data_IF_051644073593
#
_entry.id   IF_051644073593
#
_cell.length_a   1.000
_cell.length_b   1.000
_cell.length_c   1.000
_cell.angle_alpha   90.00
_cell.angle_beta   90.00
_cell.angle_gamma   90.00
#
_symmetry.space_group_name_H-M   'P 1'
#
loop_
_entity.id
_entity.type
_entity.pdbx_description
1 polymer ?
#
# COMPACT_ATOMS: atom_id res chain seq x y z
N UNK A 1 -50.41 -27.60 14.96
CA UNK A 1 -50.40 -26.90 13.34
C UNK A 1 -49.21 -26.30 13.41
N UNK A 2 -48.39 -27.05 12.24
CA UNK A 2 -46.52 -27.05 12.13
C UNK A 2 -47.12 -25.39 12.00
N UNK A 3 -45.85 -24.04 12.47
CA UNK A 3 -45.76 -23.09 12.14
C UNK A 3 -45.00 -22.90 10.73
N UNK A 4 -45.88 -22.46 9.77
CA UNK A 4 -45.34 -21.98 8.28
C UNK A 4 -44.13 -21.28 8.55
N UNK A 5 -42.40 -21.35 8.06
CA UNK A 5 -41.67 -20.84 8.20
C UNK A 5 -41.78 -19.74 7.28
N UNK A 6 -41.32 -18.27 7.61
CA UNK A 6 -41.75 -17.48 6.53
C UNK A 6 -41.03 -17.42 5.63
N UNK A 7 -41.50 -17.16 4.12
CA UNK A 7 -41.31 -17.09 2.80
C UNK A 7 -39.85 -16.10 2.83
N UNK A 8 -38.83 -16.49 1.31
CA UNK A 8 -38.41 -15.72 1.15
C UNK A 8 -38.47 -13.99 1.22
N UNK A 9 -39.66 -13.75 0.41
CA UNK A 9 -40.13 -12.55 0.42
C UNK A 9 -40.66 -11.85 1.82
N UNK A 10 -41.02 -12.89 2.92
CA UNK A 10 -41.28 -12.02 4.33
C UNK A 10 -40.13 -11.99 4.44
N UNK A 11 -38.97 -12.23 4.81
CA UNK A 11 -38.12 -12.44 5.30
C UNK A 11 -36.81 -10.96 4.70
N UNK A 12 -37.17 -10.81 3.51
CA UNK A 12 -37.09 -9.32 2.55
C UNK A 12 -37.22 -8.21 2.83
N UNK A 13 -38.43 -7.91 3.09
CA UNK A 13 -39.41 -6.93 4.02
C UNK A 13 -38.81 -7.05 4.49
N UNK A 14 -39.03 -8.00 6.11
CA UNK A 14 -38.43 -7.79 7.50
C UNK A 14 -36.79 -6.68 7.22
N UNK A 15 -36.04 -7.57 6.64
CA UNK A 15 -34.62 -7.03 6.16
C UNK A 15 -34.64 -5.58 5.90
N UNK A 16 -36.13 -5.36 5.22
CA UNK A 16 -35.91 -3.92 3.96
C UNK A 16 -36.10 -3.17 5.60
N UNK A 17 -37.45 -3.06 6.08
CA UNK A 17 -38.16 -2.52 7.10
C UNK A 17 -37.03 -2.17 8.98
N UNK A 18 -35.98 -3.24 8.61
CA UNK A 18 -35.15 -2.92 9.98
C UNK A 18 -33.57 -2.66 9.11
N UNK A 19 -33.67 -2.56 7.91
CA UNK A 19 -32.54 -1.59 7.32
C UNK A 19 -32.84 0.16 7.57
N UNK A 20 -34.63 0.47 7.07
CA UNK A 20 -34.72 1.54 7.42
C UNK A 20 -34.73 1.87 8.26
N UNK A 21 -35.17 1.46 9.75
CA UNK A 21 -35.05 1.36 11.07
C UNK A 21 -33.53 2.22 11.38
N UNK A 22 -32.87 0.88 11.12
CA UNK A 22 -31.18 1.40 11.18
C UNK A 22 -30.68 2.33 10.64
N UNK A 23 -30.90 2.49 9.38
CA UNK A 23 -30.07 3.93 9.06
C UNK A 23 -31.26 5.26 9.54
N UNK A 24 -32.49 5.03 10.14
CA UNK A 24 -32.40 6.41 10.50
C UNK A 24 -32.42 6.70 12.04
N UNK A 25 -31.79 5.38 12.90
CA UNK A 25 -30.93 5.45 14.02
C UNK A 25 -29.49 5.85 13.95
N UNK A 26 -28.67 5.29 13.10
CA UNK A 26 -27.30 5.69 12.79
C UNK A 26 -26.75 6.15 11.65
N UNK A 27 -27.88 6.61 10.34
CA UNK A 27 -27.28 7.37 9.53
C UNK A 27 -27.62 5.96 8.27
N UNK A 28 -27.34 6.86 7.23
CA UNK A 28 -27.51 6.39 5.78
C UNK A 28 -26.58 5.54 5.67
N UNK A 29 -26.37 4.08 5.17
CA UNK A 29 -25.32 3.38 4.90
C UNK A 29 -24.85 2.46 6.17
N UNK A 30 -25.60 2.37 7.51
CA UNK A 30 -25.28 1.73 8.03
C UNK A 30 -25.60 0.69 8.35
N UNK A 31 -26.76 -0.13 7.14
CA UNK A 31 -26.86 -1.23 6.57
C UNK A 31 -27.16 -1.41 5.17
N UNK A 32 -26.06 -2.30 4.48
CA UNK A 32 -26.21 -2.06 3.02
C UNK A 32 -26.07 -4.13 2.52
N UNK A 33 -26.72 -4.45 1.69
CA UNK A 33 -26.39 -5.52 0.60
C UNK A 33 -24.51 -5.44 0.38
N UNK A 34 -23.36 -6.14 0.52
CA UNK A 34 -22.49 -6.34 0.11
C UNK A 34 -22.32 -5.96 -1.71
N UNK A 35 -23.42 -6.49 -2.16
CA UNK A 35 -23.12 -6.44 -3.63
C UNK A 35 -23.59 -4.69 -4.13
N UNK A 36 -24.79 -4.11 -3.38
CA UNK A 36 -24.90 -3.15 -3.78
C UNK A 36 -24.41 -1.70 -2.92
N UNK A 37 -22.75 -2.62 -3.11
CA UNK A 37 -21.55 -1.75 -2.94
C UNK A 37 -21.21 -1.77 -4.89
N UNK A 38 -21.37 -0.34 -5.49
CA UNK A 38 -20.64 -0.29 -6.53
C UNK A 38 -19.54 -0.94 -5.93
N UNK A 39 -18.13 -1.71 -7.24
CA UNK A 39 -17.07 -2.30 -6.28
C UNK A 39 -16.56 -0.92 -5.62
N UNK A 40 -16.00 -0.81 -4.49
CA UNK A 40 -15.73 -0.17 -3.89
C UNK A 40 -14.23 0.16 -4.34
N UNK A 41 -13.83 1.12 -5.12
CA UNK A 41 -12.53 1.18 -5.91
C UNK A 41 -11.80 1.90 -4.58
N UNK A 42 -11.09 1.15 -3.94
CA UNK A 42 -9.90 0.98 -2.62
C UNK A 42 -9.09 2.64 -3.48
N UNK A 43 -9.56 3.55 -3.06
CA UNK A 43 -8.96 4.66 -3.99
C UNK A 43 -7.27 4.34 -3.00
N UNK A 44 -6.09 4.98 -3.52
CA UNK A 44 -4.61 4.61 -3.13
C UNK A 44 -3.91 5.73 -3.06
N UNK A 45 -2.90 5.68 -2.61
CA UNK A 45 -1.74 6.93 -2.58
C UNK A 45 -0.33 5.67 -3.79
N UNK A 46 0.27 6.45 -4.26
CA UNK A 46 1.18 5.53 -4.83
C UNK A 46 2.54 5.40 -3.85
N UNK A 47 3.22 4.41 -3.79
CA UNK A 47 4.66 3.94 -2.65
C UNK A 47 6.03 5.09 -3.60
N UNK A 48 5.40 5.70 -4.86
CA UNK A 48 7.11 5.96 -5.60
C UNK A 48 7.27 5.04 -6.47
N UNK A 49 6.79 3.90 -6.24
CA UNK A 49 7.89 2.81 -7.16
C UNK A 49 6.21 2.34 -7.45
N UNK A 50 6.54 1.50 -9.20
CA UNK A 50 5.64 0.98 -9.62
C UNK A 50 5.60 -0.89 -8.99
N UNK A 51 6.65 -1.49 -8.69
CA UNK A 51 6.70 -2.29 -8.06
C UNK A 51 6.70 -2.81 -7.19
N UNK A 52 6.74 -1.79 -6.16
CA UNK A 52 6.11 -2.10 -4.70
C UNK A 52 4.48 -1.76 -4.70
N UNK A 53 3.82 -0.59 -5.58
CA UNK A 53 2.55 -0.41 -6.15
C UNK A 53 1.81 -1.63 -6.96
N UNK A 54 2.39 -2.83 -7.42
CA UNK A 54 2.18 -4.21 -7.84
C UNK A 54 2.25 -5.13 -7.05
N UNK A 55 3.04 -4.97 -5.90
CA UNK A 55 3.43 -5.66 -5.11
C UNK A 55 2.21 -5.53 -3.77
N UNK A 56 1.83 -4.39 -3.63
CA UNK A 56 0.17 -4.41 -2.95
C UNK A 56 -1.27 -4.69 -3.62
N UNK A 57 -0.88 -4.82 -5.22
CA UNK A 57 -2.08 -5.51 -5.88
C UNK A 57 -2.96 -4.20 -5.96
N UNK A 58 -3.13 -3.19 -5.44
CA UNK A 58 -4.05 -2.27 -5.64
C UNK A 58 -3.52 -0.99 -6.29
N UNK A 59 -2.48 -1.11 -6.51
CA UNK A 59 -1.78 0.23 -7.04
C UNK A 59 -1.24 1.33 -6.26
N UNK A 60 -1.52 1.15 -4.79
CA UNK A 60 -0.85 1.84 -4.04
C UNK A 60 -0.91 1.33 -2.10
N UNK A 61 -0.74 2.50 -1.68
CA UNK A 61 -1.51 2.35 -0.11
C UNK A 61 -2.54 2.44 -0.11
N UNK A 62 -3.68 1.81 0.56
CA UNK A 62 -4.90 2.26 0.78
C UNK A 62 -5.27 3.44 1.18
N UNK A 63 -5.62 3.77 1.04
CA UNK A 63 -6.48 5.31 1.63
C UNK A 63 -7.86 4.96 2.29
N UNK A 64 -8.12 5.49 3.66
CA UNK A 64 -8.87 5.32 5.12
C UNK A 64 -8.39 4.14 5.26
N UNK A 65 -7.26 3.87 5.64
CA UNK A 65 -6.80 2.41 6.26
C UNK A 65 -5.54 2.71 7.27
N UNK A 66 -4.84 2.40 8.04
CA UNK A 66 -3.58 1.71 8.77
C UNK A 66 -3.01 1.37 8.15
N UNK A 67 -1.32 1.48 7.85
CA UNK A 67 -0.50 1.27 7.15
C UNK A 67 0.76 0.83 8.33
N UNK A 68 1.53 -0.05 8.59
CA UNK A 68 2.39 -0.07 9.28
C UNK A 68 3.60 -0.67 8.81
N UNK A 69 5.13 0.09 8.65
CA UNK A 69 6.07 0.03 8.04
C UNK A 69 7.42 -0.09 8.95
N UNK A 70 7.97 -1.51 8.82
CA UNK A 70 8.89 -1.49 10.20
C UNK A 70 9.91 -2.23 9.75
N UNK A 71 10.94 -2.55 10.25
CA UNK A 71 12.53 -3.21 9.62
C UNK A 71 13.38 -2.51 10.66
N UNK A 72 14.75 -2.97 10.62
CA UNK A 72 15.99 -2.40 10.93
C UNK A 72 15.65 -1.08 11.03
N UNK A 73 16.81 -0.73 11.73
CA UNK A 73 17.42 1.04 11.85
C UNK A 73 18.08 1.17 10.33
N UNK A 74 18.16 2.28 9.68
CA UNK A 74 18.58 2.40 8.23
C UNK A 74 18.06 1.64 7.11
N UNK A 75 16.99 1.07 7.13
CA UNK A 75 16.66 0.26 6.00
C UNK A 75 15.50 0.75 5.35
N UNK A 76 15.77 2.39 5.13
CA UNK A 76 14.23 3.23 4.32
C UNK A 76 12.91 3.51 4.92
N UNK A 77 12.57 3.00 5.99
CA UNK A 77 11.08 3.04 6.18
C UNK A 77 11.20 4.28 6.10
N UNK A 78 11.44 5.38 7.08
CA UNK A 78 11.02 6.90 6.55
C UNK A 78 11.54 7.31 5.67
N UNK A 79 11.62 7.19 4.40
CA UNK A 79 12.12 7.30 2.84
C UNK A 79 10.65 6.66 2.21
N UNK A 80 10.03 5.06 2.21
CA UNK A 80 9.12 4.98 1.65
C UNK A 80 8.11 5.81 1.99
N UNK A 81 8.04 6.02 3.65
CA UNK A 81 6.97 6.83 3.69
C UNK A 81 7.19 8.41 3.37
N UNK A 82 8.14 9.05 3.17
CA UNK A 82 8.41 10.43 2.71
C UNK A 82 7.94 10.55 1.23
N UNK A 83 8.28 9.39 0.32
CA UNK A 83 7.67 8.84 -0.96
C UNK A 83 6.39 9.09 -1.02
N UNK A 84 5.47 8.13 -0.10
CA UNK A 84 4.53 7.85 0.18
C UNK A 84 3.70 9.84 0.36
N UNK A 85 3.98 10.61 1.24
CA UNK A 85 3.80 11.88 1.30
C UNK A 85 3.79 12.67 -0.06
N UNK A 86 4.96 12.62 -0.13
CA UNK A 86 5.39 13.36 -1.88
C UNK A 86 4.14 12.92 -2.89
N UNK A 87 4.04 11.76 -3.19
CA UNK A 87 3.27 11.14 -4.36
C UNK A 87 1.97 11.52 -3.96
N UNK A 88 1.37 11.71 -2.28
CA UNK A 88 0.23 11.97 -1.86
C UNK A 88 0.23 13.92 -2.68
N UNK A 89 1.31 14.62 -2.17
CA UNK A 89 0.99 15.94 -2.69
C UNK A 89 1.29 16.78 -3.71
N UNK A 90 1.77 15.23 -4.56
CA UNK A 90 2.03 15.73 -5.98
C UNK A 90 0.36 15.41 -6.46
N UNK A 91 -1.00 14.93 -6.42
CA UNK A 91 -2.21 14.99 -6.01
C UNK A 91 -3.12 16.12 -5.46
N UNK A 92 -2.24 17.27 -5.17
CA UNK A 92 -2.93 18.00 -4.73
C UNK A 92 -3.32 17.98 -2.88
N UNK A 93 -2.85 16.81 -2.68
CA UNK A 93 -3.31 15.95 -1.12
C UNK A 93 -2.85 16.44 0.34
N UNK A 94 -3.26 16.63 0.86
CA UNK A 94 -2.89 17.73 1.94
C UNK A 94 -2.07 16.55 3.07
N UNK A 95 -0.78 16.76 3.19
CA UNK A 95 0.31 15.56 4.47
C UNK A 95 0.42 16.35 5.47
N UNK A 96 0.61 15.36 6.63
CA UNK A 96 1.04 15.39 8.17
C UNK A 96 2.15 14.62 8.50
N UNK A 97 3.10 14.76 9.45
CA UNK A 97 3.88 14.02 10.01
C UNK A 97 4.38 14.22 11.43
N UNK A 98 4.27 13.01 12.21
CA UNK A 98 4.30 13.01 13.54
C UNK A 98 5.55 12.68 13.49
N UNK A 99 6.56 13.34 14.23
CA UNK A 99 8.09 12.97 14.81
C UNK A 99 8.46 13.27 15.68
N UNK A 100 7.63 12.06 16.16
CA UNK A 100 7.99 11.72 17.65
C UNK A 100 9.64 11.25 17.92
N UNK A 101 10.49 10.74 16.80
CA UNK A 101 11.74 10.44 16.64
C UNK A 101 13.01 11.74 16.79
N UNK A 102 12.45 12.49 16.55
CA UNK A 102 12.73 14.63 16.44
C UNK A 102 13.82 14.02 15.70
N UNK A 103 14.02 13.34 14.35
CA UNK A 103 14.78 13.10 13.41
C UNK A 103 14.20 13.64 11.85
N UNK A 104 13.47 13.95 11.60
CA UNK A 104 12.49 14.71 10.42
C UNK A 104 14.16 15.77 9.58
N UNK A 105 14.49 15.50 8.77
CA UNK A 105 14.93 16.32 8.28
C UNK A 105 14.53 17.07 6.97
N UNK A 106 14.15 18.40 7.31
CA UNK A 106 13.70 18.66 5.92
C UNK A 106 14.30 19.14 4.20
N UNK A 107 15.85 18.97 4.51
CA UNK A 107 16.48 18.93 3.13
C UNK A 107 16.55 17.70 2.35
N UNK A 108 16.41 16.51 3.12
CA UNK A 108 16.05 15.25 2.96
C UNK A 108 15.10 14.78 2.45
N UNK A 109 13.80 15.59 2.87
CA UNK A 109 12.18 15.05 2.93
C UNK A 109 12.36 15.67 1.18
N UNK A 110 12.72 17.43 1.41
CA UNK A 110 12.69 17.75 -0.45
C UNK A 110 13.25 17.19 -0.94
N UNK A 111 14.52 16.82 -1.34
CA UNK A 111 15.39 15.79 -1.92
C UNK A 111 14.57 14.68 -2.49
N UNK A 112 14.04 14.24 -1.53
CA UNK A 112 12.57 13.36 -2.40
C UNK A 112 10.98 13.42 -2.90
N UNK A 113 10.92 14.89 -3.28
CA UNK A 113 9.83 15.52 -3.48
C UNK A 113 9.01 15.82 -2.37
N UNK A 114 9.36 15.63 -1.58
CA UNK A 114 8.06 16.33 -0.48
C UNK A 114 8.13 17.72 -0.87
N UNK A 115 6.67 18.43 -0.41
CA UNK A 115 6.78 19.77 -0.78
C UNK A 115 6.71 20.63 0.95
N UNK A 116 7.69 20.88 1.46
CA UNK A 116 7.74 20.66 2.78
C UNK A 116 7.62 22.26 3.28
N UNK A 117 7.24 22.92 2.22
CA UNK A 117 6.54 24.41 2.75
C UNK A 117 4.96 23.85 3.26
N UNK A 118 4.15 23.24 2.73
CA UNK A 118 3.00 22.19 3.11
C UNK A 118 2.91 21.27 3.78
N UNK A 119 4.02 20.68 4.23
CA UNK A 119 3.49 19.53 5.11
C UNK A 119 3.60 20.17 6.47
N UNK A 120 2.51 19.72 7.27
CA UNK A 120 2.26 19.86 8.68
C UNK A 120 3.20 19.20 9.00
N UNK A 121 3.87 19.47 10.33
CA UNK A 121 4.82 19.10 11.44
C UNK A 121 4.24 18.92 12.91
N UNK A 122 4.79 18.00 13.27
CA UNK A 122 4.23 18.07 14.48
C UNK A 122 5.06 17.47 15.71
N UNK A 123 5.93 17.65 16.59
CA UNK A 123 6.66 17.42 17.22
C UNK A 123 6.64 16.80 18.61
N UNK A 124 5.58 15.77 18.93
CA UNK A 124 5.25 15.87 20.25
C UNK A 124 6.06 15.71 22.07
N UNK A 125 5.93 15.94 22.79
CA UNK A 125 6.30 15.29 24.05
C UNK A 125 6.26 14.23 24.83
N UNK A 126 4.69 13.52 24.53
CA UNK A 126 4.17 12.21 24.65
C UNK A 126 4.08 11.82 24.07
N UNK A 127 4.09 9.99 23.46
CA UNK A 127 2.71 9.18 23.33
C UNK A 127 1.33 9.57 22.99
N UNK A 128 0.99 10.21 24.34
CA UNK A 128 -0.54 10.55 24.39
C UNK A 128 -1.00 11.68 23.18
N UNK A 129 -0.13 12.82 23.23
CA UNK A 129 -0.29 13.51 22.34
C UNK A 129 0.04 13.54 21.37
N UNK A 130 0.97 12.76 21.10
CA UNK A 130 1.22 12.54 19.40
C UNK A 130 0.06 11.76 18.93
N UNK A 131 0.03 10.38 19.59
CA UNK A 131 -1.88 9.96 19.22
C UNK A 131 -3.37 10.86 19.15
N UNK A 132 -3.40 12.13 20.03
CA UNK A 132 -4.42 12.78 20.10
C UNK A 132 -4.52 14.06 19.35
N UNK A 133 -2.96 14.40 18.87
CA UNK A 133 -2.65 15.12 17.23
C UNK A 133 -3.01 14.29 15.95
N UNK A 134 -2.50 13.52 16.13
CA UNK A 134 -3.36 12.21 14.89
C UNK A 134 -4.67 11.77 15.16
N UNK A 135 -5.50 11.62 15.90
CA UNK A 135 -7.04 11.34 16.11
C UNK A 135 -7.34 12.75 15.66
N UNK A 136 -7.18 14.29 16.13
CA UNK A 136 -7.43 15.25 15.55
C UNK A 136 -7.51 15.73 14.01
N UNK A 137 -6.22 15.41 13.44
CA UNK A 137 -6.09 15.54 12.17
C UNK A 137 -6.80 14.71 11.17
N UNK A 138 -7.19 13.49 11.70
CA UNK A 138 -8.11 12.43 10.80
C UNK A 138 -9.43 12.69 11.07
N UNK A 139 -10.32 13.38 12.35
CA UNK A 139 -11.24 13.89 12.72
C UNK A 139 -11.42 15.08 12.06
N UNK A 140 -10.46 15.85 11.66
CA UNK A 140 -10.75 17.73 10.70
C UNK A 140 -11.60 16.92 8.87
N UNK A 141 -10.78 15.93 8.64
CA UNK A 141 -11.35 15.03 7.24
C UNK A 141 -10.16 15.90 6.30
N UNK A 142 -9.38 16.89 6.38
CA UNK A 142 -8.70 17.96 5.55
C UNK A 142 -7.18 16.90 5.32
N UNK A 143 -6.98 15.96 6.08
CA UNK A 143 -5.44 15.55 5.77
C UNK A 143 -5.34 14.10 4.93
N UNK A 144 -5.17 13.92 3.70
CA UNK A 144 -4.86 12.72 2.82
C UNK A 144 -4.04 11.67 3.62
N UNK A 145 -2.70 12.37 4.11
CA UNK A 145 -1.84 10.81 4.90
C UNK A 145 -1.17 11.56 5.57
N UNK A 146 -1.17 10.74 6.92
CA UNK A 146 -0.72 11.08 7.96
C UNK A 146 0.68 10.07 8.45
N UNK A 147 1.79 10.60 8.67
CA UNK A 147 2.81 9.61 9.08
C UNK A 147 3.02 9.69 10.48
N UNK A 148 3.71 8.83 11.13
CA UNK A 148 3.87 8.63 12.66
C UNK A 148 5.29 8.06 12.62
N UNK A 149 6.27 8.90 13.20
CA UNK A 149 7.54 8.23 12.85
C UNK A 149 8.16 8.55 14.48
N UNK A 150 8.53 7.67 14.96
CA UNK A 150 7.85 6.25 15.03
C UNK A 150 6.91 5.55 16.54
N UNK A 151 6.39 4.20 16.21
CA UNK A 151 5.65 3.87 17.67
C UNK A 151 6.64 3.52 18.41
N UNK A 152 7.76 3.28 18.08
CA UNK A 152 8.65 3.24 19.51
C UNK A 152 9.16 4.22 20.62
N UNK A 153 9.04 5.56 19.34
CA UNK A 153 9.23 6.82 20.52
C UNK A 153 7.81 7.73 21.04
N UNK A 154 6.58 6.83 20.87
CA UNK A 154 5.23 7.06 21.76
C UNK A 154 5.48 6.47 23.02
N UNK A 155 6.28 7.45 23.75
CA UNK A 155 6.32 7.27 25.25
C UNK A 155 5.22 7.84 26.21
N UNK A 156 4.74 6.62 26.78
CA UNK A 156 3.56 7.38 27.49
C UNK A 156 4.51 8.38 29.04
N UNK A 157 3.14 9.78 28.81
CA UNK A 157 3.55 10.49 29.82
C UNK A 157 4.66 10.07 31.44
N UNK A 158 3.85 9.01 31.66
CA UNK A 158 4.49 8.61 33.26
C UNK A 158 5.21 7.87 33.21
N UNK A 159 5.97 7.49 31.66
CA UNK A 159 7.28 6.55 31.72
C UNK A 159 8.27 7.57 31.28
N UNK A 160 7.64 8.65 31.04
CA UNK A 160 8.56 10.18 30.68
C UNK A 160 8.83 10.99 32.34
N UNK A 161 7.80 11.06 32.96
CA UNK A 161 7.84 11.82 34.42
C UNK A 161 8.50 10.87 35.67
N UNK A 162 8.21 9.85 35.18
CA UNK A 162 8.88 8.60 36.21
C UNK A 162 10.62 8.72 36.21
N UNK A 163 11.29 8.10 37.14
CA UNK A 163 12.74 7.94 37.54
C UNK A 163 12.93 6.29 36.69
N UNK A 164 14.27 6.90 35.91
CA UNK A 164 15.06 5.49 35.45
C UNK A 164 14.94 4.65 36.02
N UNK A 165 14.13 3.80 35.81
CA UNK A 165 14.49 2.11 36.23
C UNK A 165 12.49 2.04 36.97
N UNK A 166 12.26 2.53 36.77
CA UNK A 166 10.66 1.90 37.16
C UNK A 166 10.12 1.41 36.10
N UNK A 167 9.07 0.60 36.56
CA UNK A 167 8.78 -0.78 35.81
C UNK A 167 7.12 0.02 35.44
N UNK A 168 7.39 0.50 34.26
CA UNK A 168 5.97 0.90 33.36
C UNK A 168 5.43 -0.50 32.36
N UNK A 169 5.23 -1.35 33.23
CA UNK A 169 4.81 -2.31 31.79
C UNK A 169 3.99 -2.71 30.92
N UNK A 170 3.86 -2.68 29.63
CA UNK A 170 3.09 -2.66 28.82
C UNK A 170 2.11 -1.75 28.69
N UNK A 171 2.82 -0.30 29.30
CA UNK A 171 1.86 0.91 29.02
C UNK A 171 1.47 1.59 27.81
N UNK A 172 2.32 1.76 27.28
CA UNK A 172 2.69 1.96 25.78
C UNK A 172 1.80 0.60 24.70
N UNK A 173 1.83 -0.09 24.97
CA UNK A 173 0.71 -1.24 24.72
C UNK A 173 -0.55 -1.18 24.83
N UNK A 174 -0.57 -0.51 25.93
CA UNK A 174 -2.08 -0.26 26.53
C UNK A 174 -2.51 1.17 25.83
N UNK A 175 -1.83 1.96 25.32
CA UNK A 175 -1.80 3.18 24.86
C UNK A 175 -2.69 2.70 23.12
N UNK A 176 -1.38 2.44 22.77
CA UNK A 176 -1.99 1.91 21.06
C UNK A 176 -2.85 0.91 21.27
N UNK A 177 -3.12 0.19 21.81
CA UNK A 177 -4.53 -0.37 21.84
C UNK A 177 -6.05 0.65 21.80
N UNK A 178 -5.47 1.53 22.67
CA UNK A 178 -6.79 2.25 23.44
C UNK A 178 -7.21 3.92 21.94
N UNK A 179 -6.25 4.16 21.57
CA UNK A 179 -5.60 4.75 20.12
C UNK A 179 -6.18 4.49 19.51
N UNK A 180 -5.60 2.80 18.82
CA UNK A 180 -6.18 2.78 17.46
C UNK A 180 -7.51 2.10 17.33
N UNK A 181 -7.97 2.05 18.40
CA UNK A 181 -9.74 1.49 18.81
C UNK A 181 -10.64 2.79 18.22
N UNK A 182 -10.55 3.95 18.78
CA UNK A 182 -10.88 5.57 18.50
C UNK A 182 -10.60 5.62 17.14
N UNK A 183 -9.26 5.44 16.27
CA UNK A 183 -9.14 5.96 15.43
C UNK A 183 -9.76 5.38 14.11
N UNK A 184 -9.99 3.82 14.40
CA UNK A 184 -9.89 2.92 12.94
C UNK A 184 -11.48 3.44 12.46
N UNK A 185 -12.40 3.43 13.28
CA UNK A 185 -13.71 3.93 12.76
C UNK A 185 -14.29 5.36 12.37
N UNK A 186 -12.81 6.26 12.65
CA UNK A 186 -12.49 7.93 11.92
C UNK A 186 -12.11 7.78 10.56
N UNK A 187 -11.03 7.23 10.92
CA UNK A 187 -10.16 6.71 9.23
C UNK A 187 -10.61 6.06 8.33
N UNK A 188 -11.72 5.40 8.39
CA UNK A 188 -12.33 4.61 7.19
C UNK A 188 -13.29 5.73 6.35
N UNK A 189 -13.79 6.72 7.42
CA UNK A 189 -14.53 7.81 7.05
C UNK A 189 -13.95 9.25 6.22
N UNK A 190 -12.84 9.37 6.75
CA UNK A 190 -11.98 10.74 6.62
C UNK A 190 -11.37 10.17 4.95
N UNK A 191 -11.18 9.51 4.70
CA UNK A 191 -10.12 8.74 3.53
C UNK A 191 -8.68 8.93 3.82
N UNK A 192 -8.09 9.52 5.12
CA UNK A 192 -6.86 9.47 5.41
C UNK A 192 -6.20 8.08 5.34
N UNK A 193 -4.91 8.00 5.11
CA UNK A 193 -3.99 7.04 4.72
C UNK A 193 -3.43 7.16 6.01
N UNK A 194 -3.29 6.28 7.40
CA UNK A 194 -2.48 6.57 8.35
C UNK A 194 -1.23 5.64 8.46
N UNK A 195 -0.11 6.12 8.28
CA UNK A 195 1.12 5.08 8.30
C UNK A 195 2.07 5.40 9.86
N UNK A 196 2.55 4.22 10.57
CA UNK A 196 2.74 4.02 11.54
C UNK A 196 4.62 3.43 10.98
N UNK A 197 5.38 4.15 11.53
CA UNK A 197 6.92 3.62 11.05
C UNK A 197 6.71 2.84 12.65
N UNK A 198 7.51 1.80 12.43
CA UNK A 198 8.02 0.73 14.09
C UNK A 198 9.21 0.19 13.39
N UNK A 199 9.87 -0.14 14.43
CA UNK A 199 11.30 -0.88 14.78
C UNK A 199 10.98 -2.01 15.18
N UNK A 200 11.83 -3.08 15.32
CA UNK A 200 12.34 -4.29 15.06
C UNK A 200 12.63 -4.31 16.43
N UNK A 201 12.44 -5.29 17.78
CA UNK A 201 12.83 -5.48 18.54
C UNK A 201 13.06 -7.26 18.73
N UNK A 202 13.54 -7.51 19.78
CA UNK A 202 13.67 -9.28 20.11
C UNK A 202 12.91 -9.61 21.02
N UNK A 203 11.89 -10.54 21.05
CA UNK A 203 11.09 -11.00 22.07
C UNK A 203 12.30 -12.04 22.77
N UNK A 204 12.55 -11.65 24.38
CA UNK A 204 13.45 -13.02 25.14
C UNK A 204 12.99 -14.04 25.38
N UNK A 205 13.29 -14.81 25.39
CA UNK A 205 13.10 -16.54 25.81
C UNK A 205 12.64 -17.33 24.65
N UNK A 206 12.44 -16.64 23.21
CA UNK A 206 11.87 -17.58 22.42
C UNK A 206 13.30 -18.50 21.75
N UNK A 207 12.71 -19.76 22.28
CA UNK A 207 13.86 -20.98 21.56
C UNK A 207 13.50 -21.18 20.30
N UNK A 208 12.59 -21.04 19.82
CA UNK A 208 12.02 -21.72 18.20
C UNK A 208 11.12 -20.60 17.80
N UNK A 209 11.42 -20.38 16.44
CA UNK A 209 10.53 -19.54 15.27
C UNK A 209 11.34 -18.59 15.31
N UNK A 210 10.67 -17.58 14.69
CA UNK A 210 11.07 -15.80 15.03
C UNK A 210 11.41 -15.42 16.18
N UNK A 211 12.28 -14.61 16.69
CA UNK A 211 12.17 -14.03 17.69
C UNK A 211 11.55 -12.41 17.85
N UNK A 212 11.76 -11.94 16.24
CA UNK A 212 11.42 -10.94 16.03
C UNK A 212 10.19 -10.29 16.34
N UNK A 213 9.51 -8.81 16.77
CA UNK A 213 8.50 -8.45 17.25
C UNK A 213 8.36 -6.61 16.78
N UNK A 214 7.92 -5.90 16.59
CA UNK A 214 7.49 -4.77 16.99
C UNK A 214 6.95 -4.13 18.07
N UNK A 215 7.65 -2.64 18.17
CA UNK A 215 7.01 -1.75 19.76
C UNK A 215 5.42 -1.83 19.28
N UNK A 216 4.91 -1.01 20.35
CA UNK A 216 3.57 -0.75 20.70
C UNK A 216 2.62 -1.74 21.10
N UNK A 217 3.57 -3.15 21.57
CA UNK A 217 2.11 -4.48 21.33
C UNK A 217 1.57 -4.98 20.29
N UNK A 218 0.75 -6.08 20.47
CA UNK A 218 0.37 -6.43 19.48
C UNK A 218 -1.03 -5.83 18.65
N UNK A 219 -1.64 -4.77 18.82
CA UNK A 219 -2.91 -4.19 18.28
C UNK A 219 -2.53 -3.34 17.01
N UNK A 220 -1.69 -2.82 16.86
CA UNK A 220 -1.25 -2.67 15.39
C UNK A 220 -0.94 -3.37 14.34
N UNK A 221 -0.57 -5.06 14.55
CA UNK A 221 -0.51 -5.79 13.61
C UNK A 221 -1.52 -6.31 13.37
N UNK A 222 -3.05 -6.22 14.72
CA UNK A 222 -4.46 -6.22 13.92
C UNK A 222 -5.23 -5.31 12.87
N UNK A 223 -4.92 -4.24 13.71
CA UNK A 223 -5.54 -2.99 12.74
C UNK A 223 -4.78 -2.33 11.66
N UNK A 224 -3.57 -3.06 11.22
CA UNK A 224 -3.33 -2.27 9.86
C UNK A 224 -4.06 -3.01 8.74
N UNK A 225 -3.95 -2.67 8.06
CA UNK A 225 -4.94 -3.29 6.88
C UNK A 225 -3.77 -3.24 6.08
N UNK A 226 -2.48 -2.83 5.79
CA UNK A 226 -1.07 -3.52 5.05
C UNK A 226 -0.40 -3.20 6.50
N UNK A 227 0.97 -4.52 6.04
CA UNK A 227 1.99 -3.91 6.83
C UNK A 227 3.11 -4.54 5.65
N UNK A 228 4.02 -3.78 6.27
CA UNK A 228 5.52 -4.25 5.52
C UNK A 228 6.70 -4.21 5.93
N UNK A 229 7.32 -5.31 5.60
CA UNK A 229 8.67 -5.20 6.55
C UNK A 229 10.02 -5.15 5.51
N UNK A 230 10.88 -4.01 5.99
CA UNK A 230 11.44 -3.17 5.29
C UNK A 230 13.10 -3.32 5.75
N UNK A 231 14.03 -4.11 4.54
CA UNK A 231 14.84 -4.93 5.14
C UNK A 231 16.56 -4.07 4.05
N UNK A 232 17.40 -3.94 4.40
CA UNK A 232 18.50 -3.28 3.39
C UNK A 232 18.99 -5.07 2.78
N UNK A 233 19.39 -4.57 1.99
CA UNK A 233 20.18 -6.19 1.11
C UNK A 233 21.44 -6.31 1.24
N UNK A 234 21.41 -4.89 0.15
CA UNK A 234 23.33 -4.44 -0.43
C UNK A 234 23.30 -2.97 -0.31
N UNK A 235 24.69 -2.09 0.04
CA UNK A 235 24.84 -1.07 -0.40
C UNK A 235 25.55 -1.44 -1.65
N UNK A 236 24.89 -0.35 -2.43
CA UNK A 236 24.74 0.26 -3.80
C UNK A 236 26.01 1.43 -3.87
N UNK A 237 27.74 0.88 -4.27
CA UNK A 237 28.97 1.88 -4.25
C UNK A 237 29.21 2.02 -5.61
N UNK A 238 29.42 3.36 -6.04
CA UNK A 238 30.51 3.47 -6.94
C UNK A 238 32.10 3.75 -7.23
N UNK A 239 32.55 2.98 -7.88
CA UNK A 239 33.64 2.03 -7.27
C UNK A 239 33.77 1.49 -6.07
N UNK A 240 35.24 1.47 -5.73
CA UNK A 240 35.26 0.90 -4.15
C UNK A 240 35.33 1.81 -3.14
N UNK A 241 34.73 2.74 -2.86
CA UNK A 241 34.88 3.41 -1.89
C UNK A 241 33.13 3.86 -1.58
N UNK A 242 32.45 5.07 -2.90
CA UNK A 242 31.53 5.49 -2.48
C UNK A 242 30.46 4.71 -2.68
N UNK A 243 29.57 4.74 -1.10
CA UNK A 243 28.75 4.43 -1.20
C UNK A 243 27.59 5.28 -1.70
N UNK A 244 27.03 5.04 -2.92
CA UNK A 244 25.66 5.74 -3.14
C UNK A 244 24.02 5.92 -2.79
N UNK A 245 24.10 4.69 -2.00
CA UNK A 245 22.27 3.78 -1.89
C UNK A 245 22.94 2.92 -1.16
N UNK A 246 21.82 2.22 -1.06
CA UNK A 246 21.19 0.91 -0.58
C UNK A 246 19.69 -0.07 -1.40
N UNK A 247 20.18 -0.92 -1.98
CA UNK A 247 19.19 -1.99 -2.52
C UNK A 247 18.49 -2.30 -0.95
N UNK A 248 17.21 -2.32 -1.21
CA UNK A 248 16.43 -2.73 -0.28
C UNK A 248 14.85 -3.80 -0.22
N UNK A 249 14.86 -5.08 0.18
CA UNK A 249 13.45 -5.83 0.01
C UNK A 249 12.56 -5.25 0.91
N UNK A 250 11.48 -5.02 0.54
CA UNK A 250 9.84 -4.87 1.23
C UNK A 250 9.03 -6.12 0.97
N UNK A 251 9.29 -6.26 1.94
CA UNK A 251 7.85 -8.09 2.03
C UNK A 251 6.74 -7.10 3.10
N UNK A 252 5.25 -7.51 1.78
CA UNK A 252 4.00 -7.40 2.47
C UNK A 252 3.29 -7.95 2.96
N UNK A 253 3.42 -8.46 4.50
CA UNK A 253 3.44 -9.27 5.13
C UNK A 253 1.97 -9.59 5.74
N UNK A 254 1.21 -8.40 6.03
CA UNK A 254 -0.11 -8.36 5.96
C UNK A 254 -0.87 -7.30 4.65
N UNK A 255 -1.58 -8.05 4.22
CA UNK A 255 -2.59 -7.08 3.19
C UNK A 255 -4.01 -7.45 3.44
N UNK A 256 -4.92 -6.89 3.49
CA UNK A 256 -6.41 -7.09 3.81
C UNK A 256 -6.86 -6.15 2.54
N UNK A 257 -6.11 -5.89 1.19
CA UNK A 257 -6.80 -5.34 0.16
C UNK A 257 -6.52 -6.02 -0.95
N UNK A 258 -5.36 -6.82 -0.48
CA UNK A 258 -4.99 -7.89 -1.97
C UNK A 258 -4.30 -8.97 -1.52
N UNK A 259 -3.80 -9.99 -2.40
CA UNK A 259 -3.09 -11.10 -1.93
C UNK A 259 -1.63 -10.72 -0.96
N UNK A 260 -1.19 -11.09 0.00
CA UNK A 260 -0.13 -11.10 0.67
C UNK A 260 0.93 -11.77 0.61
N UNK A 261 2.43 -11.53 1.16
CA UNK A 261 3.67 -11.94 1.03
C UNK A 261 4.33 -12.03 -0.18
N UNK A 262 3.45 -10.98 -1.01
CA UNK A 262 4.99 -10.64 -2.00
C UNK A 262 5.48 -9.69 -2.04
N UNK A 263 6.74 -9.86 -2.39
CA UNK A 263 8.30 -9.06 -1.68
C UNK A 263 8.74 -8.13 -3.10
N UNK A 264 9.56 -7.13 -2.67
CA UNK A 264 9.83 -6.25 -4.08
C UNK A 264 11.31 -5.92 -3.84
N UNK A 265 11.92 -5.87 -4.13
CA UNK A 265 13.61 -5.04 -4.17
C UNK A 265 13.21 -3.80 -4.95
N UNK A 266 13.89 -2.63 -4.25
CA UNK A 266 14.10 -0.91 -4.42
C UNK A 266 15.38 -0.75 -4.53
N UNK A 267 15.75 0.00 -5.23
CA UNK A 267 16.93 1.05 -5.19
C UNK A 267 16.89 2.37 -4.46
N UNK A 268 17.44 2.57 -3.28
CA UNK A 268 17.10 3.94 -2.65
C UNK A 268 18.21 4.76 -3.01
N UNK A 269 18.49 5.76 -3.40
CA UNK A 269 20.05 6.33 -3.87
C UNK A 269 19.84 7.67 -2.23
N UNK A 270 21.61 7.51 -1.89
CA UNK A 270 21.33 8.94 -0.92
C UNK A 270 20.99 10.46 -1.48
N UNK A 271 20.61 10.75 -0.64
CA UNK A 271 19.50 12.36 -1.36
C UNK A 271 18.62 12.68 -2.56
N UNK A 272 18.06 11.30 -3.05
CA UNK A 272 17.45 11.74 -3.99
C UNK A 272 16.15 10.42 -4.07
N UNK A 273 15.97 9.30 -3.00
CA UNK A 273 15.10 8.34 -2.13
C UNK A 273 14.89 7.39 -3.75
N UNK A 274 13.96 6.50 -3.76
CA UNK A 274 13.71 5.89 -4.16
C UNK A 274 14.04 5.64 -5.78
N UNK A 275 14.57 5.06 -6.68
CA UNK A 275 14.89 5.07 -7.62
C UNK A 275 13.57 4.76 -8.53
N UNK A 276 12.69 5.60 -9.05
CA UNK A 276 11.73 5.45 -10.06
C UNK A 276 11.96 4.50 -11.29
N UNK A 277 13.45 5.16 -11.93
CA UNK A 277 13.62 4.49 -13.21
C UNK A 277 14.08 3.76 -12.97
N UNK A 278 14.73 2.72 -11.72
CA UNK A 278 15.43 1.49 -11.93
C UNK A 278 13.64 0.92 -11.50
N UNK A 279 13.10 0.93 -10.70
CA UNK A 279 11.62 0.27 -10.73
C UNK A 279 11.43 -0.26 -12.01
N UNK A 280 11.07 1.38 -12.51
CA UNK A 280 10.44 0.85 -14.30
C UNK A 280 11.10 0.53 -14.75
N UNK A 281 12.48 0.18 -14.93
CA UNK A 281 13.13 -0.46 -15.77
C UNK A 281 12.86 -2.15 -15.25
N UNK A 282 12.99 -2.45 -13.89
CA UNK A 282 12.73 -3.34 -13.39
C UNK A 282 11.39 -4.37 -13.89
N UNK A 283 10.40 -3.23 -14.11
CA UNK A 283 9.17 -3.76 -14.42
C UNK A 283 8.97 -3.94 -15.66
N UNK A 284 9.46 -3.00 -16.53
CA UNK A 284 9.25 -3.12 -18.19
C UNK A 284 9.93 -4.35 -18.66
N UNK A 285 11.70 -4.97 -17.71
CA UNK A 285 11.62 -6.35 -17.78
C UNK A 285 10.78 -7.36 -17.84
N UNK A 286 10.81 -7.03 -16.91
CA UNK A 286 9.58 -8.59 -16.10
C UNK A 286 8.27 -8.62 -16.75
N UNK A 287 7.72 -7.63 -17.67
CA UNK A 287 6.78 -7.35 -18.43
C UNK A 287 6.90 -7.59 -20.08
N UNK A 288 8.40 -7.70 -19.99
CA UNK A 288 8.97 -7.94 -21.48
C UNK A 288 8.68 -6.24 -22.90
N UNK A 289 8.08 -5.32 -22.20
CA UNK A 289 8.57 -4.47 -22.51
C UNK A 289 9.81 -3.57 -22.80
N UNK A 290 10.97 -3.94 -22.27
CA UNK A 290 12.20 -3.64 -22.45
C UNK A 290 12.71 -5.10 -22.36
N UNK A 291 13.61 -5.21 -24.08
CA UNK A 291 14.40 -6.45 -23.84
C UNK A 291 15.82 -6.25 -23.81
N UNK A 292 16.46 -7.24 -23.20
CA UNK A 292 17.92 -7.09 -22.88
C UNK A 292 18.50 -8.40 -23.42
N UNK A 293 19.45 -8.16 -24.39
CA UNK A 293 20.65 -8.98 -25.22
C UNK A 293 21.87 -8.62 -24.80
N UNK A 294 22.58 -9.79 -24.28
CA UNK A 294 23.81 -9.82 -23.27
C UNK A 294 23.43 -8.44 -22.56
N UNK A 295 24.76 -7.42 -22.53
CA UNK A 295 24.74 -6.02 -22.21
C UNK A 295 23.99 -5.02 -22.76
N UNK A 296 23.24 -5.14 -23.86
CA UNK A 296 22.38 -4.18 -24.20
C UNK A 296 20.44 -4.46 -24.45
N UNK A 297 20.50 -3.15 -24.15
CA UNK A 297 19.02 -3.07 -23.78
C UNK A 297 18.12 -1.91 -24.61
N UNK A 298 16.48 -2.85 -25.75
CA UNK A 298 15.80 -2.19 -26.75
C UNK A 298 14.91 -2.33 -25.83
N UNK A 299 13.67 -0.74 -26.81
CA UNK A 299 12.86 -0.88 -26.45
C UNK A 299 12.06 -0.92 -28.07
N UNK A 300 11.08 -2.26 -28.07
CA UNK A 300 10.61 -2.55 -29.65
C UNK A 300 12.42 -2.54 -30.24
N UNK A 301 12.18 -2.11 -31.48
CA UNK A 301 13.49 -2.13 -32.50
C UNK A 301 15.22 -1.58 -31.97
N UNK A 302 14.09 0.03 -31.38
CA UNK A 302 15.50 0.96 -30.93
C UNK A 302 16.08 0.24 -29.88
N UNK A 303 17.76 0.19 -29.59
CA UNK A 303 18.62 0.33 -28.77
C UNK A 303 18.46 1.48 -28.05
N UNK A 304 18.09 1.12 -27.05
CA UNK A 304 18.24 2.84 -25.90
C UNK A 304 19.60 3.06 -24.90
N UNK A 305 20.31 1.49 -25.01
CA UNK A 305 21.23 1.63 -24.02
C UNK A 305 22.38 0.54 -23.83
N UNK A 306 23.18 0.69 -23.51
CA UNK A 306 24.28 -0.60 -22.82
C UNK A 306 24.15 -0.47 -21.26
N UNK A 307 24.09 -1.43 -20.88
CA UNK A 307 23.98 -1.24 -19.05
C UNK A 307 23.35 -0.90 -18.45
N UNK A 308 22.87 -1.36 -17.14
CA UNK A 308 21.73 -1.05 -16.66
C UNK A 308 21.89 0.51 -16.14
N UNK A 309 22.86 1.18 -15.81
CA UNK A 309 22.59 2.61 -15.30
C UNK A 309 22.81 3.34 -15.91
N UNK A 310 22.50 3.53 -17.72
CA UNK A 310 22.97 4.18 -18.80
C UNK A 310 21.17 4.10 -19.31
N UNK A 311 20.75 3.01 -18.59
CA UNK A 311 19.21 2.89 -19.37
C UNK A 311 18.46 3.36 -18.48
N UNK A 312 18.69 3.49 -16.86
CA UNK A 312 17.86 4.07 -15.84
C UNK A 312 18.22 5.84 -16.67
N UNK A 313 19.06 6.32 -17.12
CA UNK A 313 19.36 7.66 -17.45
C UNK A 313 18.53 8.21 -18.41
N UNK A 314 18.57 7.34 -19.13
CA UNK A 314 17.85 6.87 -20.59
C UNK A 314 16.48 7.70 -19.23
N UNK A 315 15.94 6.74 -19.08
CA UNK A 315 14.20 6.70 -18.42
C UNK A 315 14.38 8.32 -17.62
N UNK A 316 15.48 8.22 -17.15
CA UNK A 316 15.20 9.99 -16.40
C UNK A 316 15.13 11.05 -17.19
N UNK A 317 16.01 11.09 -18.32
CA UNK A 317 15.84 11.91 -19.25
C UNK A 317 14.92 12.11 -20.09
N UNK A 318 14.31 11.06 -20.66
CA UNK A 318 13.03 11.07 -21.66
C UNK A 318 11.79 10.85 -21.01
N UNK A 319 11.38 11.70 -20.48
CA UNK A 319 10.13 11.64 -19.34
C UNK A 319 8.55 11.06 -20.10
N UNK A 320 8.72 11.40 -21.29
CA UNK A 320 7.51 10.75 -22.42
C UNK A 320 7.40 9.55 -22.28
N UNK A 321 8.55 9.05 -22.79
CA UNK A 321 9.08 7.39 -22.95
C UNK A 321 8.59 6.41 -22.03
N UNK A 322 9.41 7.42 -20.32
CA UNK A 322 8.84 6.58 -19.35
C UNK A 322 7.55 6.48 -18.49
N UNK A 323 6.92 7.97 -19.03
CA UNK A 323 5.74 8.03 -18.72
C UNK A 323 4.32 7.02 -19.91
N UNK A 324 4.91 7.00 -21.24
CA UNK A 324 4.00 5.76 -21.72
C UNK A 324 4.56 4.07 -21.49
N UNK A 325 5.83 4.02 -20.75
CA UNK A 325 6.05 2.44 -20.46
C UNK A 325 5.16 2.84 -19.26
N UNK A 326 5.23 3.50 -18.40
CA UNK A 326 4.39 3.58 -16.83
C UNK A 326 3.08 3.01 -16.86
N UNK A 327 2.47 4.09 -18.22
CA UNK A 327 1.29 3.75 -18.61
C UNK A 327 0.40 2.01 -18.83
N UNK A 328 1.45 1.76 -19.97
CA UNK A 328 1.12 0.48 -20.46
C UNK A 328 1.61 -0.39 -19.05
N UNK A 329 2.72 -0.42 -18.57
CA UNK A 329 2.94 -1.40 -17.22
C UNK A 329 1.44 -1.35 -16.14
N UNK A 330 0.75 -0.22 -16.06
CA UNK A 330 -0.32 -0.04 -15.17
C UNK A 330 -1.46 -0.90 -15.88
N UNK A 331 -2.12 -0.83 -16.83
CA UNK A 331 -2.68 -0.92 -17.70
C UNK A 331 -2.40 -3.04 -17.61
N UNK A 332 -1.59 -3.44 -17.57
CA UNK A 332 -0.87 -4.67 -17.52
C UNK A 332 -1.02 -5.12 -15.79
N UNK A 333 -0.58 -4.55 -14.89
CA UNK A 333 -0.62 -4.78 -13.73
C UNK A 333 -1.92 -4.83 -13.29
N UNK A 334 -2.64 -4.13 -13.42
CA UNK A 334 -4.03 -3.48 -13.10
C UNK A 334 -5.28 -3.45 -13.94
N UNK A 335 -5.33 -4.41 -14.69
CA UNK A 335 -6.90 -4.29 -16.02
C UNK A 335 -8.00 -4.10 -15.04
N UNK A 336 -8.31 -2.93 -15.90
CA UNK A 336 -10.14 -2.62 -15.41
C UNK A 336 -10.88 -4.17 -15.66
N UNK A 337 -11.91 -4.48 -14.40
CA UNK A 337 -12.58 -5.32 -14.74
C UNK A 337 -13.37 -5.49 -16.15
N UNK A 338 -13.26 -6.49 -17.10
CA UNK A 338 -14.22 -6.43 -18.09
C UNK A 338 -15.44 -6.56 -17.52
N UNK A 339 -16.23 -5.84 -17.70
CA UNK A 339 -17.42 -5.52 -17.57
C UNK A 339 -18.77 -6.58 -18.11
N UNK A 340 -18.79 -8.04 -17.75
CA UNK A 340 -19.05 -8.90 -18.28
C UNK A 340 -20.21 -8.82 -18.97
N UNK A 341 -21.29 -7.55 -18.90
CA UNK A 341 -22.34 -6.98 -19.18
C UNK A 341 -22.66 -6.84 -20.58
N UNK A 342 -21.16 -6.06 -20.64
CA UNK A 342 -20.90 -5.11 -22.09
C UNK A 342 -20.04 -6.77 -22.96
N UNK A 343 -19.50 -7.55 -22.24
CA UNK A 343 -19.28 -8.92 -22.97
C UNK A 343 -20.24 -9.30 -23.70
N UNK A 344 -21.45 -9.88 -22.69
CA UNK A 344 -22.53 -10.28 -23.51
C UNK A 344 -23.36 -8.99 -24.72
N UNK A 345 -23.37 -8.23 -24.32
CA UNK A 345 -23.72 -7.04 -25.48
C UNK A 345 -23.49 -6.62 -27.21
N UNK A 346 -21.87 -7.57 -27.08
CA UNK A 346 -21.14 -7.53 -27.58
C UNK A 346 -21.22 -8.32 -28.73
N UNK A 347 -21.16 -9.77 -28.33
CA UNK A 347 -21.72 -11.26 -28.41
C UNK A 347 -22.88 -11.48 -29.51
N UNK A 348 -24.42 -10.38 -28.64
CA UNK A 348 -25.48 -10.42 -29.49
C UNK A 348 -25.28 -9.72 -30.83
N UNK A 349 -24.40 -8.59 -31.12
CA UNK A 349 -24.14 -8.32 -32.18
C UNK A 349 -23.40 -8.46 -33.01
N UNK A 350 -22.78 -9.75 -32.92
CA UNK A 350 -22.05 -10.54 -34.51
C UNK A 350 -23.39 -11.13 -35.02
N UNK A 351 -23.40 -10.80 -36.48
CA UNK A 351 -24.70 -11.39 -37.20
C UNK A 351 -24.19 -12.66 -37.27
N UNK A 352 -25.05 -13.73 -37.54
CA UNK A 352 -25.36 -15.23 -37.31
C UNK A 352 -24.99 -15.25 -38.60
N UNK A 353 -23.44 -16.05 -39.20
CA UNK A 353 -23.36 -16.62 -40.20
C UNK A 353 -24.66 -17.72 -40.64
N UNK A 354 -25.03 -17.57 -41.55
CA UNK A 354 -26.00 -18.62 -41.94
C UNK A 354 -24.69 -19.65 -42.66
N UNK A 355 -24.14 -21.23 -42.10
CA UNK A 355 -23.78 -22.07 -42.58
C UNK A 355 -25.06 -22.87 -43.05
N UNK A 356 -24.92 -22.81 -44.47
CA UNK A 356 -26.06 -24.10 -45.33
C UNK A 356 -25.73 -25.47 -44.70
N UNK A 357 -26.77 -26.74 -43.89
CA UNK A 357 -26.84 -27.53 -44.25
C UNK A 357 -26.64 -28.15 -45.41
N UNK A 358 -25.15 -29.27 -45.10
CA UNK A 358 -24.72 -30.40 -45.84
C UNK A 358 -25.15 -31.87 -45.11
N UNK A 359 -25.83 -32.34 -45.01
CA UNK A 359 -26.67 -33.55 -44.05
C UNK A 359 -25.78 -34.93 -44.54
N UNK A 360 -25.51 -35.67 -43.64
CA UNK A 360 -24.94 -36.94 -43.48
C UNK A 360 -24.47 -37.87 -44.55
N UNK A 361 -23.69 -38.99 -43.84
CA UNK A 361 -23.19 -39.35 -42.12
C UNK A 361 -22.25 -40.03 -42.17
N UNK A 362 -22.27 -40.87 -40.90
CA UNK A 362 -20.97 -41.44 -40.41
C UNK A 362 -20.44 -42.93 -41.25
N UNK A 363 -19.12 -43.25 -40.42
CA UNK A 363 -18.87 -44.75 -40.31
C UNK A 363 -17.08 -44.36 -39.61
N UNK A 364 -17.56 -44.87 -38.01
CA UNK A 364 -17.25 -46.07 -37.78
C UNK A 364 -15.68 -46.29 -37.73
N UNK A 365 -14.81 -46.53 -36.37
CA UNK A 365 -13.88 -47.13 -36.16
C UNK A 365 -12.86 -47.19 -36.85
N UNK A 366 -11.25 -46.22 -35.78
CA UNK A 366 -10.63 -47.40 -35.62
C UNK A 366 -9.19 -47.22 -34.98
N UNK A 367 -8.88 -47.13 -34.05
CA UNK A 367 -7.70 -46.54 -33.71
C UNK A 367 -7.27 -46.46 -32.16
N UNK A 368 -6.82 -46.77 -31.27
CA UNK A 368 -5.84 -46.53 -29.85
C UNK A 368 -4.52 -45.77 -30.46
N UNK A 369 -4.19 -44.84 -29.88
CA UNK A 369 -2.42 -44.56 -29.28
C UNK A 369 -2.48 -43.38 -28.68
#
# INVERSE_FOLDING_TARGET
MAEKKPSLEDKIKAIEAARLQIEKQFGKGSLMKMGDQAKLEIETISTGSILLDEALGVGGLPKGRIIEIYGPESSGKTTLALHAIAESQKLGGVAAFVDAEHALDPSYAKGLGVNVDELWVSQPDTGEQALEITESLIRSGAVDIIVVDSVAALTPRAEIEGDMGDSHMGLQARLMSQALRKMTGIISKSNCCLIFINQIRMKIGVMFGNPETTTGGNALKFYASVRMEVRKIETIAKGQEDAIGNKVRVKVVKNKVAPPFRKVELEIIFGKGISASASLLDASLKYNLIQKSGSWYSLGEDRIGQGRDNVKKFLEENKETAADLSVKLRKIMFPEPVDEKIAEKREEKKPKKKTKAISEPVGETDGLF
#
